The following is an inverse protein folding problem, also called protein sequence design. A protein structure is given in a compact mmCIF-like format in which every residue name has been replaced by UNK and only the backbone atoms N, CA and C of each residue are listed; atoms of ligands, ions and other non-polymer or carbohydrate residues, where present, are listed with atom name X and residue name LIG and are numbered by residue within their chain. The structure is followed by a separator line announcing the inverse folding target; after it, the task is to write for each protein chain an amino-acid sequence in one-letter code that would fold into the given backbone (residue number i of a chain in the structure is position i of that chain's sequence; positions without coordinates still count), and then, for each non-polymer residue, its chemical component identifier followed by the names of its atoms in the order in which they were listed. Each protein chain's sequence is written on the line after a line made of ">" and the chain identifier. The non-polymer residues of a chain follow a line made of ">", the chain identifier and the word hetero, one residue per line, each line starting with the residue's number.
data_IF_276911047609
#
_entry.id   IF_276911047609
#
_cell.length_a   1.000
_cell.length_b   1.000
_cell.length_c   1.000
_cell.angle_alpha   90.00
_cell.angle_beta   90.00
_cell.angle_gamma   90.00
#
_symmetry.space_group_name_H-M   'P 1'
#
loop_
_entity.id
_entity.type
_entity.pdbx_description
1 polymer ?
2 branched ?
3 non-polymer ?
4 non-polymer ?
5 non-polymer ?
6 water ?
#
# COMPACT_ATOMS: atom_id res chain seq x y z
N UNK A 11 48.53 -3.92 -26.24
CA UNK A 11 49.25 -2.82 -25.61
C UNK A 11 48.30 -1.69 -25.17
N UNK A 12 47.51 -1.17 -26.13
CA UNK A 12 46.40 -0.30 -25.80
C UNK A 12 45.22 -1.19 -25.40
N UNK A 13 45.28 -2.44 -25.84
CA UNK A 13 44.35 -3.49 -25.42
C UNK A 13 44.64 -3.87 -23.97
N UNK A 14 45.91 -4.14 -23.69
CA UNK A 14 46.40 -4.35 -22.33
C UNK A 14 45.98 -3.19 -21.43
N UNK A 15 46.46 -2.00 -21.75
CA UNK A 15 46.10 -0.78 -21.01
C UNK A 15 44.58 -0.61 -20.81
N UNK A 16 43.80 -0.96 -21.83
CA UNK A 16 42.34 -0.89 -21.72
C UNK A 16 41.76 -1.87 -20.68
N UNK A 17 42.12 -3.14 -20.79
CA UNK A 17 41.59 -4.16 -19.88
C UNK A 17 42.21 -4.14 -18.48
N UNK A 18 43.36 -3.48 -18.34
CA UNK A 18 43.99 -3.27 -17.04
C UNK A 18 43.39 -2.08 -16.30
N UNK A 19 43.10 -1.01 -17.04
CA UNK A 19 42.37 0.12 -16.49
C UNK A 19 40.93 -0.30 -16.22
N UNK A 20 40.52 -1.40 -16.84
CA UNK A 20 39.20 -2.00 -16.64
C UNK A 20 39.10 -2.80 -15.35
N UNK A 21 40.09 -3.65 -15.07
CA UNK A 21 40.05 -4.46 -13.85
C UNK A 21 40.39 -3.65 -12.60
N UNK A 22 40.80 -2.41 -12.80
CA UNK A 22 40.94 -1.47 -11.69
C UNK A 22 39.77 -0.49 -11.69
N UNK A 23 39.64 0.28 -12.77
CA UNK A 23 38.56 1.25 -12.86
C UNK A 23 37.15 0.67 -12.82
N UNK A 24 36.81 -0.20 -13.76
CA UNK A 24 35.49 -0.83 -13.76
C UNK A 24 35.21 -1.68 -12.51
N UNK A 25 35.88 -2.84 -12.40
CA UNK A 25 35.52 -3.83 -11.38
C UNK A 25 36.04 -3.58 -9.96
N UNK A 26 37.24 -3.04 -9.82
CA UNK A 26 37.77 -2.74 -8.48
C UNK A 26 37.24 -1.42 -7.90
N UNK A 27 37.20 -0.37 -8.70
CA UNK A 27 36.77 0.93 -8.20
C UNK A 27 35.28 1.18 -8.39
N UNK A 28 34.83 1.18 -9.63
CA UNK A 28 33.43 1.51 -9.94
C UNK A 28 32.41 0.48 -9.45
N UNK A 29 32.74 -0.80 -9.55
CA UNK A 29 31.83 -1.87 -9.11
C UNK A 29 32.06 -2.34 -7.67
N UNK A 30 32.93 -1.63 -6.97
CA UNK A 30 33.21 -1.89 -5.54
C UNK A 30 33.53 -3.36 -5.23
N UNK A 31 34.49 -3.91 -5.96
CA UNK A 31 34.91 -5.28 -5.79
C UNK A 31 35.98 -5.43 -4.72
N UNK A 32 36.28 -4.34 -4.03
CA UNK A 32 37.18 -4.39 -2.89
C UNK A 32 36.37 -4.57 -1.62
N UNK A 33 35.06 -4.73 -1.79
CA UNK A 33 34.13 -4.71 -0.68
C UNK A 33 33.39 -6.01 -0.46
N UNK A 34 33.32 -6.40 0.81
CA UNK A 34 32.34 -7.34 1.29
C UNK A 34 30.97 -6.69 1.14
N UNK A 35 29.95 -7.51 0.94
CA UNK A 35 28.60 -7.01 0.70
C UNK A 35 27.55 -7.77 1.55
N UNK A 36 26.71 -7.03 2.25
CA UNK A 36 25.62 -7.59 3.04
C UNK A 36 24.31 -6.91 2.62
N UNK A 37 23.18 -7.60 2.79
CA UNK A 37 21.89 -6.96 2.48
C UNK A 37 21.01 -6.78 3.73
N UNK A 38 20.07 -5.83 3.64
CA UNK A 38 19.43 -5.27 4.84
C UNK A 38 18.39 -6.16 5.51
N UNK A 39 18.42 -6.18 6.84
CA UNK A 39 17.29 -6.68 7.59
C UNK A 39 16.52 -5.46 8.11
N UNK A 40 15.20 -5.46 7.91
CA UNK A 40 14.37 -4.28 8.21
C UNK A 40 13.12 -4.63 9.03
N UNK A 41 12.67 -3.66 9.81
CA UNK A 41 11.38 -3.74 10.46
C UNK A 41 10.73 -2.36 10.43
N UNK A 42 9.46 -2.28 10.04
CA UNK A 42 8.77 -0.99 10.08
C UNK A 42 7.48 -1.03 10.92
N UNK A 43 7.20 0.09 11.60
CA UNK A 43 5.90 0.31 12.24
C UNK A 43 5.39 1.65 11.74
N UNK A 44 4.07 1.83 11.68
CA UNK A 44 3.52 3.08 11.14
C UNK A 44 2.47 3.68 12.05
N UNK A 45 2.27 4.99 11.96
CA UNK A 45 1.16 5.60 12.68
C UNK A 45 0.51 6.70 11.85
N UNK A 46 -0.79 6.58 11.60
CA UNK A 46 -1.50 7.61 10.87
C UNK A 46 -2.13 8.59 11.87
N UNK A 47 -2.23 9.87 11.49
CA UNK A 47 -2.77 10.91 12.39
C UNK A 47 -3.60 11.92 11.61
N UNK A 48 -4.79 12.18 12.12
CA UNK A 48 -5.69 13.13 11.49
C UNK A 48 -7.15 12.85 11.79
N UNK A 49 -8.01 13.80 11.43
CA UNK A 49 -9.44 13.67 11.54
C UNK A 49 -9.97 14.05 10.19
N UNK A 50 -11.02 13.36 9.75
CA UNK A 50 -11.75 13.77 8.56
C UNK A 50 -13.18 14.07 8.99
N UNK A 51 -13.83 15.00 8.28
CA UNK A 51 -15.19 15.42 8.57
C UNK A 51 -16.09 15.06 7.41
N UNK A 52 -17.24 14.46 7.71
CA UNK A 52 -18.22 14.15 6.68
C UNK A 52 -19.57 14.71 7.05
N UNK A 53 -20.32 15.10 6.03
CA UNK A 53 -21.73 15.43 6.19
C UNK A 53 -22.48 14.64 5.12
N UNK A 54 -23.36 13.73 5.56
CA UNK A 54 -24.15 12.94 4.62
C UNK A 54 -25.59 12.78 5.12
N UNK A 55 -26.42 12.17 4.27
CA UNK A 55 -27.84 11.99 4.58
C UNK A 55 -28.23 10.52 4.79
N UNK A 56 -28.49 10.17 6.04
CA UNK A 56 -28.18 11.07 7.16
C UNK A 56 -27.46 10.33 8.29
N UNK A 57 -26.20 10.67 8.51
CA UNK A 57 -25.58 10.40 9.81
C UNK A 57 -25.49 11.68 10.67
N UNK A 58 -25.87 12.82 10.08
CA UNK A 58 -25.56 14.12 10.63
C UNK A 58 -24.14 14.53 10.23
N UNK A 59 -23.51 15.37 11.04
CA UNK A 59 -22.07 15.64 10.88
C UNK A 59 -21.26 14.61 11.66
N UNK A 60 -20.25 14.06 11.00
CA UNK A 60 -19.52 12.90 11.51
C UNK A 60 -17.98 13.11 11.46
N UNK A 61 -17.26 12.73 12.51
CA UNK A 61 -15.80 12.75 12.44
C UNK A 61 -15.16 11.34 12.44
N UNK A 62 -14.12 11.18 11.63
CA UNK A 62 -13.39 9.93 11.51
C UNK A 62 -11.97 10.13 12.00
N UNK A 63 -11.60 9.43 13.08
CA UNK A 63 -10.21 9.49 13.51
C UNK A 63 -9.50 8.21 13.17
N UNK A 64 -8.26 8.09 13.63
CA UNK A 64 -7.38 6.99 13.26
C UNK A 64 -8.03 5.63 13.50
N UNK A 65 -8.78 5.51 14.59
CA UNK A 65 -9.37 4.22 14.92
C UNK A 65 -10.59 3.95 14.04
N UNK A 66 -11.11 4.99 13.39
CA UNK A 66 -12.20 4.83 12.44
C UNK A 66 -11.71 4.45 11.03
N UNK A 67 -10.64 5.07 10.57
CA UNK A 67 -10.18 4.90 9.18
C UNK A 67 -8.98 3.95 8.90
N UNK A 68 -8.42 3.30 9.92
CA UNK A 68 -7.34 2.36 9.63
C UNK A 68 -7.78 0.91 9.90
N UNK A 69 -7.93 0.14 8.82
CA UNK A 69 -8.49 -1.20 8.87
C UNK A 69 -7.53 -2.26 8.33
N UNK A 70 -7.05 -3.19 9.15
CA UNK A 70 -7.15 -3.30 10.60
C UNK A 70 -6.21 -2.26 11.24
N UNK A 71 -6.22 -2.11 12.58
CA UNK A 71 -5.46 -1.01 13.17
C UNK A 71 -3.96 -1.20 13.08
N UNK A 72 -3.54 -2.43 12.85
CA UNK A 72 -2.13 -2.74 12.73
C UNK A 72 -1.84 -3.84 11.70
N UNK A 73 -0.87 -3.60 10.82
CA UNK A 73 -0.36 -4.61 9.89
C UNK A 73 1.15 -4.57 9.92
N UNK A 74 1.81 -5.57 9.36
CA UNK A 74 3.26 -5.58 9.33
C UNK A 74 3.72 -4.91 8.04
N UNK A 75 4.30 -3.72 8.17
CA UNK A 75 4.79 -2.98 7.01
C UNK A 75 3.77 -2.69 5.89
N UNK A 76 2.54 -2.40 6.30
CA UNK A 76 1.48 -1.99 5.39
C UNK A 76 0.44 -1.23 6.19
N UNK A 77 -0.21 -0.24 5.59
CA UNK A 77 -1.33 0.40 6.26
C UNK A 77 -2.41 0.84 5.28
N UNK A 78 -3.67 0.62 5.65
CA UNK A 78 -4.76 0.98 4.78
C UNK A 78 -5.54 2.15 5.32
N UNK A 79 -5.65 3.22 4.53
CA UNK A 79 -6.44 4.39 4.92
C UNK A 79 -7.73 4.42 4.13
N UNK A 80 -8.84 4.44 4.86
CA UNK A 80 -10.16 4.58 4.27
C UNK A 80 -10.32 5.95 3.59
N UNK A 81 -10.92 5.97 2.40
CA UNK A 81 -11.09 7.22 1.63
C UNK A 81 -12.54 7.48 1.20
N UNK A 82 -13.19 6.49 0.62
CA UNK A 82 -14.60 6.65 0.25
C UNK A 82 -15.41 5.54 0.88
N UNK A 83 -16.71 5.73 1.06
CA UNK A 83 -17.56 4.63 1.55
C UNK A 83 -18.94 4.60 0.93
N UNK A 84 -19.55 3.42 0.97
CA UNK A 84 -20.99 3.26 0.81
C UNK A 84 -21.46 2.51 2.05
N UNK A 85 -22.27 3.17 2.86
CA UNK A 85 -22.67 2.66 4.18
C UNK A 85 -24.13 2.28 4.20
N UNK A 86 -24.39 1.05 4.64
CA UNK A 86 -25.74 0.55 4.78
C UNK A 86 -25.94 0.22 6.24
N UNK A 87 -26.88 0.89 6.90
CA UNK A 87 -27.02 0.76 8.34
C UNK A 87 -28.29 0.02 8.69
N UNK A 88 -28.34 -0.47 9.92
CA UNK A 88 -29.54 -1.08 10.49
C UNK A 88 -29.90 -2.41 9.83
N UNK A 89 -28.91 -3.12 9.33
CA UNK A 89 -29.14 -4.43 8.75
C UNK A 89 -29.53 -5.46 9.80
N UNK A 90 -30.45 -6.36 9.48
CA UNK A 90 -30.75 -7.48 10.37
C UNK A 90 -30.97 -8.74 9.56
N UNK A 91 -30.85 -9.91 10.20
CA UNK A 91 -31.03 -11.16 9.46
C UNK A 91 -32.51 -11.31 9.27
N UNK A 92 -32.92 -11.25 8.01
CA UNK A 92 -34.32 -11.10 7.71
C UNK A 92 -34.50 -11.29 6.21
N UNK A 93 -35.75 -11.16 5.74
CA UNK A 93 -36.07 -11.35 4.33
C UNK A 93 -36.17 -10.03 3.59
N UNK A 94 -35.71 -9.97 2.35
CA UNK A 94 -35.92 -8.78 1.52
C UNK A 94 -35.76 -9.11 0.03
N UNK A 95 -36.23 -8.21 -0.83
CA UNK A 95 -36.09 -8.39 -2.27
C UNK A 95 -34.65 -8.27 -2.71
N UNK A 96 -34.19 -9.17 -3.59
CA UNK A 96 -32.85 -9.04 -4.18
C UNK A 96 -32.81 -7.78 -5.01
N UNK A 97 -31.62 -7.25 -5.22
CA UNK A 97 -31.50 -6.09 -6.09
C UNK A 97 -31.71 -6.58 -7.51
N UNK A 98 -32.44 -5.78 -8.32
CA UNK A 98 -32.87 -6.20 -9.67
C UNK A 98 -31.73 -6.45 -10.65
N UNK A 99 -31.65 -7.66 -11.17
CA UNK A 99 -30.72 -8.04 -12.23
C UNK A 99 -31.40 -9.08 -13.10
N UNK A 100 -30.85 -9.32 -14.31
CA UNK A 100 -31.29 -10.45 -15.13
C UNK A 100 -31.42 -11.69 -14.27
N UNK A 101 -30.45 -11.88 -13.38
CA UNK A 101 -30.42 -13.06 -12.53
C UNK A 101 -31.49 -13.05 -11.46
N UNK A 102 -31.73 -11.87 -10.88
CA UNK A 102 -32.67 -11.73 -9.76
C UNK A 102 -34.16 -11.56 -10.13
N UNK A 103 -34.45 -10.86 -11.24
CA UNK A 103 -35.82 -10.44 -11.54
C UNK A 103 -36.73 -11.62 -11.82
N UNK A 104 -38.01 -11.40 -11.58
CA UNK A 104 -38.96 -12.48 -11.72
C UNK A 104 -40.40 -12.00 -11.91
N UNK A 105 -41.24 -12.92 -12.36
CA UNK A 105 -42.64 -12.68 -12.65
C UNK A 105 -43.48 -13.50 -11.70
N UNK A 106 -43.20 -14.78 -11.58
CA UNK A 106 -43.89 -15.63 -10.61
C UNK A 106 -43.01 -16.26 -9.50
N UNK A 107 -43.64 -16.65 -8.40
CA UNK A 107 -42.96 -17.38 -7.33
C UNK A 107 -42.21 -18.62 -7.86
N UNK A 108 -42.62 -19.12 -9.01
CA UNK A 108 -41.97 -20.27 -9.62
C UNK A 108 -40.54 -19.96 -10.06
N UNK A 109 -40.30 -18.70 -10.41
CA UNK A 109 -38.98 -18.28 -10.86
C UNK A 109 -37.91 -18.43 -9.79
N UNK A 110 -38.33 -18.52 -8.54
CA UNK A 110 -37.42 -18.52 -7.42
C UNK A 110 -37.48 -19.86 -6.68
N UNK A 111 -36.44 -20.68 -6.83
CA UNK A 111 -36.42 -21.95 -6.11
C UNK A 111 -35.94 -21.70 -4.68
N UNK A 112 -36.70 -22.14 -3.70
CA UNK A 112 -36.29 -22.00 -2.31
C UNK A 112 -34.94 -22.68 -2.09
N UNK A 113 -34.06 -21.97 -1.39
CA UNK A 113 -32.77 -22.50 -1.04
C UNK A 113 -31.69 -22.19 -2.04
N UNK A 114 -32.07 -21.83 -3.27
CA UNK A 114 -31.09 -21.47 -4.30
C UNK A 114 -30.24 -20.31 -3.80
N UNK A 115 -28.93 -20.51 -3.78
CA UNK A 115 -28.04 -19.48 -3.33
C UNK A 115 -26.79 -19.50 -4.20
N UNK A 116 -26.63 -18.49 -5.07
CA UNK A 116 -25.46 -18.42 -5.96
C UNK A 116 -24.59 -17.26 -5.54
N UNK A 117 -23.28 -17.42 -5.74
CA UNK A 117 -22.28 -16.48 -5.26
C UNK A 117 -22.57 -15.01 -5.57
N UNK A 118 -23.22 -14.73 -6.69
CA UNK A 118 -23.48 -13.33 -7.03
C UNK A 118 -24.87 -12.81 -6.66
N UNK A 119 -25.67 -13.66 -6.02
CA UNK A 119 -26.98 -13.23 -5.55
C UNK A 119 -26.91 -12.63 -4.16
N UNK A 120 -27.94 -11.87 -3.79
CA UNK A 120 -27.97 -11.16 -2.51
C UNK A 120 -28.23 -12.00 -1.26
N UNK A 121 -28.48 -13.30 -1.45
CA UNK A 121 -28.77 -14.16 -0.33
C UNK A 121 -29.38 -15.48 -0.76
N UNK A 122 -29.98 -16.18 0.21
CA UNK A 122 -30.62 -17.46 0.00
C UNK A 122 -32.11 -17.32 -0.28
N UNK A 123 -32.58 -17.86 -1.40
CA UNK A 123 -33.95 -17.63 -1.83
C UNK A 123 -35.00 -18.34 -0.96
N UNK A 124 -36.13 -17.65 -0.74
CA UNK A 124 -37.19 -18.14 0.13
C UNK A 124 -38.08 -19.32 -0.35
N UNK A 125 -38.31 -19.49 -1.66
CA UNK A 125 -38.27 -18.44 -2.65
C UNK A 125 -39.69 -17.96 -2.90
N UNK A 126 -39.82 -16.66 -3.12
CA UNK A 126 -41.10 -16.04 -3.36
C UNK A 126 -40.70 -14.95 -4.31
N UNK A 127 -41.55 -14.61 -5.25
CA UNK A 127 -41.28 -13.45 -6.08
C UNK A 127 -42.00 -12.31 -5.38
N UNK A 128 -41.27 -11.25 -5.04
CA UNK A 128 -41.85 -10.15 -4.27
C UNK A 128 -41.52 -8.83 -4.93
N UNK A 129 -42.31 -7.80 -4.64
CA UNK A 129 -42.10 -6.53 -5.33
C UNK A 129 -40.80 -5.89 -4.84
N UNK A 130 -39.91 -5.59 -5.78
CA UNK A 130 -38.75 -4.75 -5.50
C UNK A 130 -39.14 -3.29 -5.62
N UNK A 131 -40.06 -3.02 -6.54
CA UNK A 131 -40.48 -1.66 -6.81
C UNK A 131 -41.93 -1.71 -7.28
N UNK A 132 -42.41 -0.58 -7.78
CA UNK A 132 -43.74 -0.51 -8.36
C UNK A 132 -43.69 -1.31 -9.67
N UNK A 133 -42.66 -1.02 -10.46
CA UNK A 133 -42.43 -1.62 -11.76
C UNK A 133 -41.88 -3.07 -11.76
N UNK A 134 -40.90 -3.35 -10.91
CA UNK A 134 -40.14 -4.61 -10.98
C UNK A 134 -40.40 -5.57 -9.80
N UNK A 135 -40.29 -6.87 -10.08
CA UNK A 135 -40.37 -7.89 -9.04
C UNK A 135 -39.10 -8.76 -9.04
N UNK A 136 -38.76 -9.28 -7.86
CA UNK A 136 -37.46 -9.92 -7.62
C UNK A 136 -37.57 -11.04 -6.58
N UNK A 137 -36.72 -12.05 -6.71
CA UNK A 137 -36.71 -13.11 -5.73
C UNK A 137 -36.45 -12.60 -4.30
N UNK A 138 -37.32 -12.96 -3.37
CA UNK A 138 -37.09 -12.71 -1.95
C UNK A 138 -35.98 -13.60 -1.38
N UNK A 139 -34.99 -12.98 -0.76
CA UNK A 139 -33.88 -13.69 -0.15
C UNK A 139 -33.81 -13.45 1.35
N UNK A 140 -33.38 -14.48 2.06
CA UNK A 140 -32.92 -14.39 3.44
C UNK A 140 -31.47 -13.85 3.49
N UNK A 141 -31.25 -12.70 4.15
CA UNK A 141 -30.02 -11.95 4.02
C UNK A 141 -29.86 -10.96 5.16
N UNK A 142 -28.79 -10.18 5.14
CA UNK A 142 -28.71 -9.00 6.01
C UNK A 142 -29.45 -7.88 5.28
N UNK A 143 -30.59 -7.48 5.84
CA UNK A 143 -31.51 -6.59 5.14
C UNK A 143 -31.77 -5.32 5.95
N UNK A 144 -31.89 -4.19 5.25
CA UNK A 144 -31.90 -3.96 3.81
C UNK A 144 -30.56 -4.20 3.13
N UNK A 145 -30.61 -4.47 1.82
CA UNK A 145 -29.40 -4.72 1.06
C UNK A 145 -28.70 -3.40 0.82
N UNK A 146 -27.40 -3.47 0.61
CA UNK A 146 -26.65 -2.32 0.17
C UNK A 146 -27.13 -1.81 -1.19
N UNK A 147 -27.44 -0.52 -1.24
CA UNK A 147 -27.96 0.10 -2.45
C UNK A 147 -26.91 0.01 -3.58
N UNK A 148 -27.37 0.08 -4.81
CA UNK A 148 -26.44 -0.06 -5.94
C UNK A 148 -26.18 1.32 -6.55
N UNK A 149 -24.96 1.81 -6.36
CA UNK A 149 -24.62 3.20 -6.65
C UNK A 149 -23.14 3.29 -6.92
N UNK A 150 -22.72 4.40 -7.50
CA UNK A 150 -21.30 4.67 -7.66
C UNK A 150 -20.79 5.26 -6.35
N UNK A 151 -19.51 5.06 -6.04
CA UNK A 151 -18.99 5.69 -4.81
C UNK A 151 -18.90 7.19 -4.98
N UNK A 152 -19.17 7.95 -3.90
CA UNK A 152 -19.25 9.41 -3.94
C UNK A 152 -18.05 10.08 -4.64
N UNK A 153 -18.33 11.00 -5.55
CA UNK A 153 -17.33 11.92 -6.07
C UNK A 153 -17.77 13.35 -5.83
N UNK A 154 -17.06 14.14 -5.00
CA UNK A 154 -15.79 13.95 -4.30
C UNK A 154 -15.92 12.86 -3.26
N UNK A 155 -14.79 12.25 -2.85
CA UNK A 155 -14.84 11.14 -1.89
C UNK A 155 -15.20 11.65 -0.50
N UNK A 156 -15.96 10.87 0.26
CA UNK A 156 -16.39 11.24 1.61
C UNK A 156 -15.25 11.65 2.53
N UNK A 157 -14.18 10.88 2.46
CA UNK A 157 -13.02 11.06 3.33
C UNK A 157 -11.89 11.91 2.73
N UNK A 158 -12.24 12.76 1.76
CA UNK A 158 -11.28 13.65 1.11
C UNK A 158 -10.27 14.30 2.08
N UNK A 159 -10.72 14.67 3.27
CA UNK A 159 -9.85 15.24 4.30
C UNK A 159 -8.59 14.39 4.60
N UNK A 160 -8.67 13.11 4.25
CA UNK A 160 -7.57 12.16 4.41
C UNK A 160 -6.30 12.62 3.71
N UNK A 161 -6.46 13.43 2.67
CA UNK A 161 -5.31 13.94 1.96
C UNK A 161 -4.37 14.68 2.91
N UNK A 162 -4.95 15.32 3.92
CA UNK A 162 -4.12 16.07 4.85
C UNK A 162 -3.58 15.25 6.05
N UNK A 163 -3.90 13.96 6.13
CA UNK A 163 -3.43 13.10 7.23
C UNK A 163 -1.91 12.96 7.16
N UNK A 164 -1.29 12.62 8.29
CA UNK A 164 0.12 12.32 8.28
C UNK A 164 0.40 10.90 8.75
N UNK A 165 1.53 10.36 8.31
CA UNK A 165 1.94 9.03 8.71
C UNK A 165 3.41 9.04 9.12
N UNK A 166 3.64 8.63 10.36
CA UNK A 166 5.00 8.40 10.84
C UNK A 166 5.40 7.02 10.39
N UNK A 167 6.47 6.94 9.60
CA UNK A 167 7.06 5.66 9.22
C UNK A 167 8.35 5.43 10.02
N UNK A 168 8.28 4.50 10.96
CA UNK A 168 9.44 4.21 11.81
C UNK A 168 10.13 2.92 11.38
N UNK A 169 11.42 3.01 11.09
CA UNK A 169 12.12 1.95 10.41
C UNK A 169 13.45 1.64 11.07
N UNK A 170 13.55 0.42 11.57
CA UNK A 170 14.79 -0.11 12.11
C UNK A 170 15.47 -1.05 11.14
N UNK A 171 16.69 -0.72 10.77
CA UNK A 171 17.47 -1.60 9.91
C UNK A 171 18.75 -2.08 10.59
N UNK A 172 19.19 -3.25 10.16
CA UNK A 172 20.40 -3.86 10.69
C UNK A 172 21.14 -4.57 9.58
N UNK A 173 22.46 -4.56 9.70
CA UNK A 173 23.37 -5.24 8.78
C UNK A 173 24.24 -6.22 9.57
N UNK A 174 23.82 -7.49 9.62
CA UNK A 174 24.44 -8.52 10.46
C UNK A 174 25.96 -8.62 10.28
N UNK A 175 26.44 -8.66 9.03
CA UNK A 175 27.88 -8.83 8.77
C UNK A 175 28.71 -7.72 9.39
N UNK A 176 28.17 -6.51 9.40
CA UNK A 176 28.94 -5.38 9.89
C UNK A 176 28.62 -4.96 11.33
N UNK A 177 27.75 -5.73 12.00
CA UNK A 177 27.26 -5.36 13.33
C UNK A 177 26.72 -3.92 13.33
N UNK A 178 25.97 -3.60 12.26
CA UNK A 178 25.48 -2.24 12.02
C UNK A 178 23.98 -2.10 12.24
N UNK A 179 23.60 -1.12 13.06
CA UNK A 179 22.22 -0.89 13.45
C UNK A 179 21.86 0.57 13.33
N UNK A 180 20.78 0.88 12.62
CA UNK A 180 20.36 2.26 12.52
C UNK A 180 18.85 2.35 12.38
N UNK A 181 18.31 3.54 12.65
CA UNK A 181 16.90 3.80 12.60
C UNK A 181 16.68 4.95 11.62
N UNK A 182 15.50 5.07 11.00
CA UNK A 182 15.31 6.13 10.00
C UNK A 182 14.98 7.43 10.72
N UNK A 183 14.90 7.32 12.03
CA UNK A 183 14.82 8.47 12.89
C UNK A 183 16.28 8.75 13.22
N UNK A 184 16.80 9.79 12.57
CA UNK A 184 18.24 10.05 12.53
C UNK A 184 18.70 10.74 13.80
N UNK A 185 19.99 10.61 14.13
CA UNK A 185 20.55 11.22 15.35
C UNK A 185 20.39 12.74 15.41
N UNK A 186 20.31 13.43 14.27
CA UNK A 186 20.20 14.89 14.26
C UNK A 186 18.76 15.40 14.53
N UNK A 187 17.88 14.44 14.85
CA UNK A 187 16.44 14.60 15.01
C UNK A 187 16.18 14.36 16.49
N UNK A 188 15.06 14.86 17.00
CA UNK A 188 14.74 14.72 18.41
C UNK A 188 13.22 14.79 18.57
N UNK A 189 12.75 14.72 19.81
CA UNK A 189 11.31 14.66 20.02
C UNK A 189 10.47 15.87 19.55
N UNK A 190 10.90 17.08 19.87
CA UNK A 190 10.14 18.29 19.46
C UNK A 190 9.96 18.36 17.95
N UNK A 191 11.05 18.05 17.24
CA UNK A 191 11.03 18.07 15.80
C UNK A 191 9.85 17.23 15.28
N UNK A 192 9.71 16.02 15.82
CA UNK A 192 8.57 15.16 15.51
C UNK A 192 7.25 15.72 15.99
N UNK A 193 7.28 16.57 17.02
CA UNK A 193 6.06 17.30 17.42
C UNK A 193 5.52 18.23 16.34
N UNK A 194 6.41 18.72 15.48
CA UNK A 194 5.96 19.64 14.41
C UNK A 194 6.16 19.18 12.96
N UNK A 195 7.34 18.63 12.67
CA UNK A 195 7.78 18.33 11.30
C UNK A 195 6.84 17.49 10.41
N UNK A 196 6.88 17.80 9.12
CA UNK A 196 6.25 17.00 8.09
C UNK A 196 7.25 16.91 6.93
N UNK A 197 7.50 15.70 6.43
CA UNK A 197 8.54 15.51 5.42
C UNK A 197 8.37 16.38 4.18
N UNK A 198 9.40 17.16 3.88
CA UNK A 198 9.53 17.78 2.57
C UNK A 198 10.93 17.55 2.02
N UNK A 199 11.03 17.47 0.69
CA UNK A 199 12.31 17.37 0.03
C UNK A 199 13.20 18.56 0.37
N UNK A 200 12.65 19.77 0.24
CA UNK A 200 13.43 21.00 0.44
C UNK A 200 13.73 21.27 1.91
N UNK A 201 12.73 21.66 2.69
CA UNK A 201 12.98 22.06 4.07
C UNK A 201 13.06 20.97 5.16
N UNK A 202 12.48 19.79 4.93
CA UNK A 202 12.45 18.77 5.99
C UNK A 202 12.70 17.32 5.53
N UNK A 203 13.85 17.04 4.93
CA UNK A 203 14.04 15.70 4.35
C UNK A 203 14.24 14.59 5.40
N UNK A 204 14.60 15.00 6.61
CA UNK A 204 14.91 14.09 7.70
C UNK A 204 13.74 13.85 8.64
N UNK A 205 12.58 14.38 8.27
CA UNK A 205 11.40 14.19 9.09
C UNK A 205 10.69 12.94 8.58
N UNK A 206 10.55 11.93 9.45
CA UNK A 206 9.92 10.72 8.94
C UNK A 206 8.43 10.74 9.15
N UNK A 207 7.79 11.87 8.89
CA UNK A 207 6.33 11.97 9.00
C UNK A 207 5.80 12.61 7.72
N UNK A 208 4.99 11.86 6.97
CA UNK A 208 4.71 12.22 5.60
C UNK A 208 3.26 12.57 5.49
N UNK A 209 2.94 13.66 4.76
CA UNK A 209 1.56 13.95 4.40
C UNK A 209 1.13 12.96 3.31
N UNK A 210 -0.01 12.30 3.49
CA UNK A 210 -0.49 11.29 2.53
C UNK A 210 -0.61 11.90 1.14
N UNK A 211 -1.14 13.11 1.11
CA UNK A 211 -1.28 13.87 -0.12
C UNK A 211 0.06 13.95 -0.83
N UNK A 212 1.12 14.23 -0.08
CA UNK A 212 2.45 14.43 -0.66
C UNK A 212 3.02 13.17 -1.22
N UNK A 213 2.77 12.06 -0.52
CA UNK A 213 3.19 10.76 -1.00
C UNK A 213 2.53 10.48 -2.35
N UNK A 214 1.19 10.52 -2.44
CA UNK A 214 0.63 10.15 -3.74
C UNK A 214 0.95 11.20 -4.80
N UNK A 215 1.17 12.44 -4.36
CA UNK A 215 1.46 13.52 -5.27
C UNK A 215 2.81 13.34 -5.92
N UNK A 216 3.82 13.09 -5.10
CA UNK A 216 5.18 12.88 -5.55
C UNK A 216 5.29 11.67 -6.52
N UNK A 217 4.34 10.76 -6.43
CA UNK A 217 4.24 9.65 -7.39
C UNK A 217 3.50 10.09 -8.65
N UNK A 218 3.23 11.39 -8.74
CA UNK A 218 2.54 11.95 -9.89
C UNK A 218 1.13 11.40 -10.04
N UNK A 219 0.41 11.33 -8.92
CA UNK A 219 -0.99 10.93 -8.90
C UNK A 219 -1.79 11.98 -8.15
N UNK A 220 -3.11 11.95 -8.30
CA UNK A 220 -3.96 12.96 -7.65
C UNK A 220 -4.85 12.38 -6.54
N UNK A 221 -4.54 12.72 -5.29
CA UNK A 221 -5.21 12.11 -4.14
C UNK A 221 -6.73 12.10 -4.25
N UNK A 222 -7.29 13.20 -4.70
CA UNK A 222 -8.73 13.34 -4.71
C UNK A 222 -9.40 12.56 -5.84
N UNK A 223 -8.63 12.14 -6.84
CA UNK A 223 -9.13 11.18 -7.84
C UNK A 223 -9.02 9.75 -7.33
N UNK A 224 -7.89 9.46 -6.69
CA UNK A 224 -7.58 8.12 -6.21
C UNK A 224 -8.52 7.71 -5.07
N UNK A 225 -8.88 8.69 -4.25
CA UNK A 225 -9.70 8.44 -3.08
C UNK A 225 -11.13 8.12 -3.48
N UNK A 226 -11.47 8.29 -4.73
CA UNK A 226 -12.80 7.87 -5.12
C UNK A 226 -12.96 6.35 -5.16
N UNK A 227 -12.13 5.68 -5.97
CA UNK A 227 -12.21 4.21 -6.10
C UNK A 227 -11.15 3.45 -5.30
N UNK A 228 -10.24 4.18 -4.67
CA UNK A 228 -9.14 3.58 -3.93
C UNK A 228 -7.96 3.22 -4.81
N UNK A 229 -6.92 2.65 -4.18
CA UNK A 229 -5.74 2.18 -4.89
C UNK A 229 -4.66 1.61 -3.97
N UNK A 230 -3.50 1.27 -4.54
CA UNK A 230 -2.36 0.78 -3.79
C UNK A 230 -1.11 1.66 -3.99
N UNK A 231 -0.53 2.18 -2.90
CA UNK A 231 0.64 3.06 -2.98
C UNK A 231 1.86 2.41 -2.38
N UNK A 232 2.93 2.31 -3.16
CA UNK A 232 4.18 1.86 -2.59
C UNK A 232 5.06 2.96 -2.02
N UNK A 233 5.68 2.67 -0.89
CA UNK A 233 6.70 3.53 -0.30
C UNK A 233 7.99 2.71 -0.18
N UNK A 234 9.00 3.05 -0.99
CA UNK A 234 10.27 2.32 -0.96
C UNK A 234 11.27 3.09 -0.14
N UNK A 235 11.83 2.41 0.85
CA UNK A 235 12.86 2.98 1.71
C UNK A 235 14.15 2.24 1.38
N UNK A 236 15.08 2.93 0.73
CA UNK A 236 16.32 2.28 0.31
C UNK A 236 17.53 2.67 1.19
N UNK A 237 18.14 1.68 1.85
CA UNK A 237 19.37 1.94 2.58
C UNK A 237 20.58 1.32 1.89
N UNK A 238 21.26 2.11 1.08
CA UNK A 238 22.42 1.61 0.37
C UNK A 238 23.60 2.35 0.97
N UNK A 239 24.54 1.61 1.51
CA UNK A 239 25.55 2.23 2.33
C UNK A 239 26.97 1.76 2.03
N UNK A 240 27.87 2.74 1.92
CA UNK A 240 29.30 2.50 1.93
C UNK A 240 29.71 2.70 3.38
N UNK A 241 30.10 1.63 4.05
CA UNK A 241 30.44 1.75 5.46
C UNK A 241 31.92 2.12 5.63
N UNK A 242 32.65 2.17 4.52
CA UNK A 242 34.00 2.74 4.47
C UNK A 242 33.87 4.24 4.66
N UNK A 243 32.82 4.82 4.10
CA UNK A 243 32.43 6.19 4.41
C UNK A 243 31.94 6.27 5.85
N UNK A 244 31.83 7.50 6.39
CA UNK A 244 31.36 7.54 7.79
C UNK A 244 29.92 7.04 7.93
N UNK A 245 29.55 6.70 9.15
CA UNK A 245 28.23 6.18 9.45
C UNK A 245 27.16 7.26 9.30
N UNK A 246 27.59 8.49 9.01
CA UNK A 246 26.72 9.66 8.84
C UNK A 246 25.97 9.70 7.51
N UNK A 247 26.59 9.24 6.41
CA UNK A 247 25.80 8.77 5.26
C UNK A 247 25.32 7.43 5.76
N UNK A 248 24.78 6.61 4.86
CA UNK A 248 23.96 5.49 5.29
C UNK A 248 22.78 6.13 5.97
N UNK A 249 21.99 6.77 5.12
CA UNK A 249 20.74 7.36 5.47
C UNK A 249 19.77 6.68 4.52
N UNK A 250 18.49 6.58 4.90
CA UNK A 250 17.55 5.99 3.95
C UNK A 250 17.18 6.99 2.87
N UNK A 251 16.74 6.50 1.72
CA UNK A 251 16.18 7.35 0.67
C UNK A 251 14.79 6.87 0.30
N UNK A 252 13.82 7.77 0.40
CA UNK A 252 12.41 7.46 0.13
C UNK A 252 12.05 7.74 -1.32
N UNK A 253 11.42 6.78 -1.98
CA UNK A 253 10.76 7.06 -3.25
C UNK A 253 9.35 6.47 -3.24
N UNK A 254 8.42 7.15 -3.89
CA UNK A 254 7.03 6.75 -3.83
C UNK A 254 6.49 6.38 -5.20
N UNK A 255 5.76 5.28 -5.30
CA UNK A 255 5.25 4.84 -6.61
C UNK A 255 3.86 4.23 -6.49
N UNK A 256 2.92 4.59 -7.37
CA UNK A 256 1.63 3.90 -7.35
C UNK A 256 1.70 2.47 -7.89
N UNK A 257 1.26 1.51 -7.08
CA UNK A 257 1.38 0.07 -7.38
C UNK A 257 0.31 -0.61 -8.28
N UNK A 258 -0.94 -0.19 -8.16
CA UNK A 258 -2.03 -0.74 -8.97
C UNK A 258 -2.09 0.05 -10.26
N UNK A 259 -3.15 -0.14 -11.04
CA UNK A 259 -3.38 0.65 -12.25
C UNK A 259 -2.32 0.43 -13.36
N UNK A 260 -2.13 -0.84 -13.72
CA UNK A 260 -1.17 -1.25 -14.77
C UNK A 260 -1.54 -0.83 -16.21
N UNK A 261 -2.81 -1.02 -16.57
CA UNK A 261 -3.32 -0.58 -17.88
C UNK A 261 -4.41 0.50 -17.75
N UNK A 262 -4.02 1.76 -17.42
CA UNK A 262 -4.91 2.88 -17.04
C UNK A 262 -5.98 3.25 -18.08
N UNK A 263 -5.86 2.73 -19.30
CA UNK A 263 -6.93 2.83 -20.30
C UNK A 263 -8.18 2.05 -19.85
N UNK A 264 -7.99 1.13 -18.90
CA UNK A 264 -9.04 0.24 -18.42
C UNK A 264 -9.99 0.85 -17.40
N UNK A 265 -11.28 0.63 -17.64
CA UNK A 265 -12.31 0.90 -16.65
C UNK A 265 -12.62 -0.40 -15.89
N UNK A 266 -11.83 -1.44 -16.15
CA UNK A 266 -12.13 -2.76 -15.63
C UNK A 266 -11.52 -3.05 -14.26
N UNK A 267 -12.39 -3.28 -13.29
CA UNK A 267 -12.01 -3.52 -11.89
C UNK A 267 -11.02 -2.47 -11.35
N UNK A 268 -11.41 -1.19 -11.38
CA UNK A 268 -10.44 -0.20 -10.92
C UNK A 268 -10.34 -0.12 -9.39
N UNK A 269 -9.20 0.36 -8.89
CA UNK A 269 -9.01 0.68 -7.48
C UNK A 269 -8.96 -0.45 -6.46
N UNK A 270 -9.31 -0.11 -5.24
CA UNK A 270 -9.26 -1.04 -4.13
C UNK A 270 -10.44 -0.79 -3.21
N UNK A 271 -11.15 -1.84 -2.85
CA UNK A 271 -12.22 -1.69 -1.86
C UNK A 271 -12.55 -3.00 -1.18
N UNK A 272 -13.14 -2.90 0.00
CA UNK A 272 -13.57 -4.11 0.70
C UNK A 272 -14.79 -3.82 1.57
N UNK A 273 -15.50 -4.87 1.94
CA UNK A 273 -16.65 -4.70 2.80
C UNK A 273 -16.25 -5.12 4.22
N UNK A 274 -16.76 -4.39 5.21
CA UNK A 274 -16.54 -4.72 6.62
C UNK A 274 -17.75 -4.28 7.44
N UNK A 275 -17.89 -4.80 8.65
CA UNK A 275 -19.13 -4.53 9.36
C UNK A 275 -18.87 -4.15 10.80
N UNK A 276 -19.83 -3.48 11.41
CA UNK A 276 -19.81 -3.25 12.83
C UNK A 276 -21.08 -3.87 13.38
N UNK A 277 -20.98 -4.61 14.49
CA UNK A 277 -22.14 -5.32 15.00
C UNK A 277 -22.64 -4.75 16.31
N UNK A 278 -23.96 -4.77 16.48
CA UNK A 278 -24.63 -4.24 17.67
C UNK A 278 -25.75 -5.19 18.12
N UNK A 279 -26.05 -5.20 19.41
CA UNK A 279 -27.30 -5.80 19.87
C UNK A 279 -28.28 -4.66 20.13
N UNK A 280 -29.47 -4.76 19.54
CA UNK A 280 -30.50 -3.75 19.77
C UNK A 280 -31.27 -4.05 21.07
N UNK A 281 -32.36 -3.31 21.28
CA UNK A 281 -33.24 -3.50 22.44
C UNK A 281 -33.61 -4.97 22.71
N UNK A 282 -34.29 -5.60 21.75
CA UNK A 282 -34.72 -7.00 21.84
C UNK A 282 -33.56 -7.97 22.03
N UNK A 283 -32.35 -7.48 21.83
CA UNK A 283 -31.18 -8.35 21.87
C UNK A 283 -31.19 -9.23 20.64
N UNK A 284 -31.42 -8.60 19.48
CA UNK A 284 -31.23 -9.26 18.19
C UNK A 284 -30.18 -8.47 17.41
N UNK A 285 -29.19 -9.18 16.89
CA UNK A 285 -28.09 -8.54 16.18
C UNK A 285 -28.54 -7.66 15.01
N UNK A 286 -28.12 -6.41 15.08
CA UNK A 286 -28.24 -5.53 13.94
C UNK A 286 -26.81 -5.08 13.57
N UNK A 287 -26.60 -4.71 12.32
CA UNK A 287 -25.25 -4.60 11.80
C UNK A 287 -25.16 -3.40 10.87
N UNK A 288 -24.01 -2.73 10.84
CA UNK A 288 -23.75 -1.69 9.86
C UNK A 288 -22.72 -2.25 8.91
N UNK A 289 -23.00 -2.17 7.62
CA UNK A 289 -22.07 -2.64 6.61
C UNK A 289 -21.44 -1.47 5.87
N UNK A 290 -20.12 -1.50 5.70
CA UNK A 290 -19.45 -0.47 4.93
C UNK A 290 -18.76 -1.14 3.74
N UNK A 291 -18.98 -0.60 2.55
CA UNK A 291 -18.11 -0.96 1.46
C UNK A 291 -17.16 0.23 1.42
N UNK A 292 -15.95 0.02 1.93
CA UNK A 292 -14.92 1.03 1.93
C UNK A 292 -13.94 0.97 0.79
N UNK A 293 -13.57 2.15 0.31
CA UNK A 293 -12.54 2.30 -0.70
C UNK A 293 -11.47 3.05 0.03
N UNK A 294 -10.23 2.80 -0.35
CA UNK A 294 -9.15 3.50 0.30
C UNK A 294 -7.86 3.17 -0.39
N UNK A 295 -6.78 3.69 0.17
CA UNK A 295 -5.46 3.43 -0.37
C UNK A 295 -4.69 2.57 0.61
N UNK A 296 -4.27 1.39 0.17
CA UNK A 296 -3.34 0.60 0.93
C UNK A 296 -1.94 1.17 0.69
N UNK A 297 -1.19 1.47 1.75
CA UNK A 297 0.20 1.90 1.61
C UNK A 297 1.18 0.77 1.93
N UNK A 298 1.90 0.29 0.93
CA UNK A 298 2.92 -0.72 1.13
C UNK A 298 4.30 -0.13 1.40
N UNK A 299 4.83 -0.39 2.59
CA UNK A 299 6.18 0.03 2.90
C UNK A 299 7.14 -1.09 2.56
N UNK A 300 8.05 -0.84 1.62
CA UNK A 300 9.05 -1.82 1.17
C UNK A 300 10.45 -1.32 1.45
N UNK A 301 11.25 -2.08 2.17
CA UNK A 301 12.61 -1.66 2.50
C UNK A 301 13.69 -2.51 1.82
N UNK A 302 14.64 -1.87 1.15
CA UNK A 302 15.75 -2.56 0.52
C UNK A 302 17.05 -1.90 0.90
N UNK A 303 18.14 -2.64 0.78
CA UNK A 303 19.44 -2.01 0.75
C UNK A 303 20.63 -2.93 0.85
N UNK A 304 21.78 -2.43 0.43
CA UNK A 304 23.02 -3.19 0.41
C UNK A 304 24.15 -2.37 0.99
N UNK A 305 24.91 -2.99 1.88
CA UNK A 305 26.06 -2.33 2.49
C UNK A 305 27.34 -3.02 2.08
N UNK A 306 28.24 -2.26 1.46
CA UNK A 306 29.61 -2.72 1.26
C UNK A 306 30.57 -2.21 2.32
N UNK A 307 31.63 -2.94 2.59
CA UNK A 307 32.70 -2.45 3.46
C UNK A 307 34.02 -3.07 3.00
N UNK A 308 35.13 -2.41 3.26
CA UNK A 308 36.40 -2.93 2.72
C UNK A 308 36.88 -4.22 3.38
N UNK A 309 37.10 -5.24 2.54
CA UNK A 309 37.84 -6.43 2.95
C UNK A 309 38.86 -6.79 1.88
N UNK A 310 40.01 -7.31 2.32
CA UNK A 310 41.09 -7.66 1.41
C UNK A 310 40.73 -8.87 0.55
N UNK A 311 40.05 -9.83 1.16
CA UNK A 311 39.74 -11.10 0.50
C UNK A 311 39.09 -10.93 -0.89
N UNK A 312 37.94 -10.26 -0.98
CA UNK A 312 37.35 -10.13 -2.32
C UNK A 312 38.13 -9.19 -3.23
N UNK A 313 39.01 -8.37 -2.67
CA UNK A 313 39.88 -7.49 -3.46
C UNK A 313 40.94 -8.30 -4.19
N UNK A 314 41.66 -9.13 -3.42
CA UNK A 314 42.65 -10.04 -3.96
C UNK A 314 41.98 -10.94 -4.98
N UNK A 315 40.90 -11.60 -4.56
CA UNK A 315 40.16 -12.50 -5.43
C UNK A 315 39.78 -11.83 -6.75
N UNK A 316 39.20 -10.63 -6.68
CA UNK A 316 38.83 -9.89 -7.88
C UNK A 316 40.01 -9.51 -8.76
N UNK A 317 41.15 -9.22 -8.15
CA UNK A 317 42.35 -8.90 -8.90
C UNK A 317 42.85 -10.15 -9.64
N UNK A 318 42.93 -11.27 -8.92
CA UNK A 318 43.28 -12.55 -9.50
C UNK A 318 42.41 -12.91 -10.68
N UNK A 319 41.09 -12.72 -10.52
CA UNK A 319 40.17 -12.94 -11.62
C UNK A 319 40.37 -11.91 -12.74
N UNK A 320 40.94 -10.76 -12.39
CA UNK A 320 41.18 -9.69 -13.34
C UNK A 320 42.34 -9.93 -14.29
N UNK A 321 43.46 -10.40 -13.73
CA UNK A 321 44.65 -10.69 -14.52
C UNK A 321 44.42 -11.82 -15.53
N UNK A 322 43.56 -12.77 -15.16
CA UNK A 322 43.20 -13.89 -16.01
C UNK A 322 42.63 -13.42 -17.35
N UNK A 323 41.79 -12.40 -17.31
CA UNK A 323 41.24 -11.79 -18.52
C UNK A 323 42.23 -10.81 -19.18
N UNK A 324 42.91 -10.02 -18.36
CA UNK A 324 43.85 -9.01 -18.84
C UNK A 324 44.99 -9.58 -19.69
N UNK A 325 45.51 -10.74 -19.30
CA UNK A 325 46.53 -11.42 -20.10
C UNK A 325 45.96 -12.15 -21.32
N UNK A 326 44.80 -12.78 -21.11
CA UNK A 326 44.11 -13.50 -22.18
C UNK A 326 43.68 -12.58 -23.33
N UNK A 327 43.63 -11.28 -23.06
CA UNK A 327 43.53 -10.30 -24.14
C UNK A 327 44.67 -10.48 -25.15
N UNK A 328 45.90 -10.25 -24.69
CA UNK A 328 47.11 -10.41 -25.49
C UNK A 328 47.26 -11.85 -26.02
N UNK A 329 46.69 -12.81 -25.29
CA UNK A 329 46.71 -14.20 -25.74
C UNK A 329 45.78 -14.45 -26.95
N UNK A 330 44.60 -13.85 -26.94
CA UNK A 330 43.63 -14.05 -28.02
C UNK A 330 43.91 -13.13 -29.21
N UNK A 331 44.79 -12.15 -29.01
CA UNK A 331 45.36 -11.41 -30.14
C UNK A 331 45.97 -12.39 -31.16
N UNK A 332 46.80 -13.30 -30.67
CA UNK A 332 47.38 -14.36 -31.50
C UNK A 332 46.49 -15.60 -31.72
N UNK A 333 45.79 -16.02 -30.67
CA UNK A 333 45.21 -17.38 -30.62
C UNK A 333 44.03 -17.68 -31.56
N UNK A 334 43.53 -16.66 -32.25
CA UNK A 334 42.39 -16.83 -33.15
C UNK A 334 42.71 -17.81 -34.29
#
# INVERSE_FOLDING_TARGET
>A
GSSKKVGTLNRFTQALVIAYVIGYVCVYNKGYQDTDTVLSSVTTKVKGIALTKTSELGERIWDVADYIIPPQEDGSFFVLTNMIITTNQTQSKCAENPTPASTCTSHRDCKRGFNDARGDGVRTGRCVSYSASVKTCEVLSWCPLEKIVDPPNPPLLADAERFTVLIKNNIRYPKFNFNKRNILPNINSSYLTHCVFSRKTDPDCPIFRLGDIVGEAEEDFQIMAVRGGVMGVQIRWDCDLDMPQSWCVPRYTFRRLDNKDPDNNVAPGYNFRFAKYYKNSDGTETRTLIKGYGIRFDVMVFGQAGKFNIIPTLLNIGAGLALLGLVNVICDWIVLTFMK
#
